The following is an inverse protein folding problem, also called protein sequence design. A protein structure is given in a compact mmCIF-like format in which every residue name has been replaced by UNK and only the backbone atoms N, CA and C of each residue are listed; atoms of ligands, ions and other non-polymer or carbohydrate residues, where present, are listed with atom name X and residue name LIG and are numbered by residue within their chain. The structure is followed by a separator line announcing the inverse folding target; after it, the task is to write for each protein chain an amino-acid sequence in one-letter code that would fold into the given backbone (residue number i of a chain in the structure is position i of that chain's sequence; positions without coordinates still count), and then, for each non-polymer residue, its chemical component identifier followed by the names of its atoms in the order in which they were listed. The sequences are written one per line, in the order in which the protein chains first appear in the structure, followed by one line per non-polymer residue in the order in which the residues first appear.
data_IF_320790047642
#
_entry.id   IF_320790047642
#
_cell.length_a   1.000
_cell.length_b   1.000
_cell.length_c   1.000
_cell.angle_alpha   90.00
_cell.angle_beta   90.00
_cell.angle_gamma   90.00
#
_symmetry.space_group_name_H-M   'P 1'
#
loop_
_entity.id
_entity.type
_entity.pdbx_description
1 polymer ?
#
# COMPACT_ATOMS: atom_id res chain seq x y z
N UNK A 1 0.91 -26.05 1.13
CA UNK A 1 2.35 -25.67 -0.13
C UNK A 1 2.94 -24.99 0.69
N UNK A 2 2.79 -23.07 0.90
CA UNK A 2 3.81 -22.29 1.36
C UNK A 2 4.18 -22.46 3.00
N UNK A 3 3.46 -22.76 3.89
CA UNK A 3 3.43 -23.53 4.89
C UNK A 3 4.60 -24.44 5.38
N UNK A 4 4.33 -25.32 4.42
CA UNK A 4 5.48 -27.19 4.37
C UNK A 4 6.83 -26.36 3.95
N UNK A 5 6.60 -26.25 2.54
CA UNK A 5 7.75 -25.37 1.87
C UNK A 5 9.21 -24.71 2.60
N UNK A 6 8.23 -23.58 3.81
CA UNK A 6 8.93 -22.62 4.24
C UNK A 6 9.04 -23.47 5.35
N UNK A 7 8.79 -24.46 6.19
CA UNK A 7 9.03 -24.96 7.68
C UNK A 7 10.23 -26.12 6.88
N UNK A 8 10.21 -27.48 5.70
CA UNK A 8 10.93 -28.01 5.05
C UNK A 8 12.40 -27.29 4.40
N UNK A 9 12.08 -26.24 4.33
CA UNK A 9 13.50 -25.14 4.13
C UNK A 9 14.22 -24.99 5.61
N UNK A 10 13.73 -23.82 6.27
CA UNK A 10 14.30 -23.38 7.63
C UNK A 10 14.92 -25.50 8.58
N UNK A 11 14.16 -26.39 7.94
CA UNK A 11 14.68 -27.52 8.61
C UNK A 11 15.99 -28.19 7.82
N UNK A 12 16.19 -27.75 6.67
CA UNK A 12 16.95 -28.64 5.73
C UNK A 12 17.65 -27.51 5.34
N UNK A 13 18.01 -26.49 5.06
CA UNK A 13 19.18 -25.30 4.55
C UNK A 13 19.27 -24.80 6.06
N UNK A 14 18.38 -24.06 7.25
CA UNK A 14 18.53 -23.17 8.09
C UNK A 14 18.30 -23.43 9.53
N UNK A 15 19.00 -24.96 9.79
CA UNK A 15 18.82 -25.67 11.10
C UNK A 15 18.65 -24.91 12.50
N UNK A 16 19.84 -23.84 12.08
CA UNK A 16 20.63 -23.16 13.19
C UNK A 16 19.68 -21.92 13.48
N UNK A 17 18.64 -21.31 12.69
CA UNK A 17 18.00 -20.51 12.87
C UNK A 17 16.00 -20.67 13.57
N UNK A 18 15.95 -22.04 13.56
CA UNK A 18 14.80 -22.83 13.79
C UNK A 18 13.86 -22.19 15.26
N UNK A 19 15.25 -22.06 16.28
CA UNK A 19 14.72 -21.33 17.21
C UNK A 19 14.24 -19.61 17.07
N UNK A 20 14.57 -19.10 16.37
CA UNK A 20 14.40 -17.40 15.95
C UNK A 20 13.17 -17.23 15.28
N UNK A 21 13.01 -18.66 14.46
CA UNK A 21 11.85 -18.42 13.23
C UNK A 21 10.51 -19.07 14.05
N UNK A 22 9.48 -18.06 13.72
CA UNK A 22 7.69 -18.66 13.96
C UNK A 22 7.41 -18.63 12.84
N UNK A 23 6.66 -19.78 12.59
CA UNK A 23 5.80 -19.55 11.08
C UNK A 23 4.71 -20.06 11.26
N UNK A 24 2.98 -19.60 11.27
CA UNK A 24 1.90 -19.68 11.64
C UNK A 24 0.82 -20.05 10.55
N UNK A 25 0.00 -20.37 10.24
CA UNK A 25 -0.86 -20.69 9.45
C UNK A 25 -2.11 -20.02 11.10
N UNK A 26 -2.85 -18.84 9.97
CA UNK A 26 -3.85 -18.07 11.33
C UNK A 26 -5.00 -18.41 10.35
N UNK A 27 -5.84 -19.09 10.79
CA UNK A 27 -7.49 -18.61 10.66
C UNK A 27 -8.11 -17.14 10.17
N UNK A 28 -8.28 -16.97 9.18
CA UNK A 28 -9.27 -15.13 8.99
C UNK A 28 -9.79 -15.07 9.78
N UNK A 29 -8.99 -14.12 10.63
CA UNK A 29 -9.29 -13.36 12.15
C UNK A 29 -8.12 -12.18 12.06
N UNK A 30 -9.25 -11.20 12.05
CA UNK A 30 -8.59 -9.88 11.47
C UNK A 30 -8.42 -8.97 12.93
N UNK A 31 -8.92 -9.43 14.16
CA UNK A 31 -8.03 -8.99 15.38
C UNK A 31 -7.02 -9.97 15.58
N UNK A 32 -5.98 -10.92 15.32
CA UNK A 32 -5.04 -11.18 15.46
C UNK A 32 -4.35 -10.82 14.53
N UNK A 33 -4.67 -10.66 13.43
CA UNK A 33 -3.90 -9.92 12.28
C UNK A 33 -3.61 -8.41 12.69
N UNK A 34 -4.64 -8.01 13.02
CA UNK A 34 -3.74 -6.29 13.71
C UNK A 34 -3.26 -6.61 14.74
N UNK A 35 -3.33 -7.71 15.82
CA UNK A 35 -2.46 -7.45 16.78
C UNK A 35 -1.34 -8.18 16.52
N UNK A 36 -1.14 -8.60 15.42
CA UNK A 36 0.40 -9.34 15.09
C UNK A 36 1.35 -8.26 14.73
N UNK A 37 0.33 -7.10 13.80
CA UNK A 37 0.77 -5.96 13.11
C UNK A 37 1.35 -5.22 13.94
N UNK A 38 0.58 -4.68 14.80
CA UNK A 38 0.40 -3.66 15.39
C UNK A 38 1.80 -3.70 16.35
N UNK A 39 2.36 -5.00 16.89
CA UNK A 39 2.88 -5.49 17.99
C UNK A 39 4.07 -5.37 17.30
N UNK A 40 4.54 -5.75 15.91
CA UNK A 40 5.47 -5.70 15.19
C UNK A 40 5.97 -4.42 15.11
N UNK A 41 7.69 -4.97 15.04
CA UNK A 41 9.13 -3.53 14.99
C UNK A 41 8.80 -2.92 13.80
N UNK A 42 8.73 -4.20 12.85
CA UNK A 42 8.96 -3.74 11.07
C UNK A 42 7.99 -4.90 10.41
N UNK A 43 7.35 -4.77 9.30
CA UNK A 43 6.83 -5.75 8.55
C UNK A 43 6.99 -5.74 7.31
N UNK A 44 7.33 -6.78 6.41
CA UNK A 44 7.95 -7.27 5.41
C UNK A 44 6.88 -7.80 4.49
N UNK A 45 6.88 -7.45 3.32
CA UNK A 45 5.86 -7.88 2.38
C UNK A 45 6.33 -7.55 0.71
N UNK A 46 7.35 -8.45 0.63
CA UNK A 46 7.77 -9.47 0.11
C UNK A 46 7.57 -10.02 -1.37
N UNK A 47 6.47 -10.00 -1.69
CA UNK A 47 5.30 -11.09 -2.54
C UNK A 47 5.94 -10.27 -3.97
N UNK A 48 6.70 -11.51 -5.01
CA UNK A 48 6.90 -10.98 -6.57
C UNK A 48 6.00 -10.33 -7.36
N UNK A 49 4.42 -10.41 -7.19
CA UNK A 49 3.28 -9.92 -7.72
C UNK A 49 2.40 -9.55 -6.61
N UNK A 50 1.72 -8.49 -6.94
CA UNK A 50 0.42 -7.86 -6.06
C UNK A 50 -0.84 -6.83 -6.83
N UNK A 51 -1.82 -6.84 -6.30
CA UNK A 51 -2.88 -6.04 -6.74
C UNK A 51 -2.55 -4.62 -6.30
N UNK A 52 -3.43 -4.12 -5.45
CA UNK A 52 -3.10 -2.85 -4.33
C UNK A 52 -2.48 -3.77 -2.82
N UNK A 53 -2.52 -4.37 -2.49
CA UNK A 53 -1.80 -5.19 -1.19
C UNK A 53 -2.47 -4.25 0.45
N UNK A 54 -3.21 -4.61 0.62
CA UNK A 54 -3.88 -3.83 2.02
C UNK A 54 -3.30 -4.00 3.43
N UNK A 55 -2.71 -5.09 3.15
CA UNK A 55 -1.58 -5.26 4.59
C UNK A 55 -0.57 -4.43 4.57
N UNK A 56 0.04 -3.78 3.72
CA UNK A 56 0.78 -2.73 3.85
C UNK A 56 0.04 -1.61 4.50
N UNK A 57 -1.36 -1.18 3.73
CA UNK A 57 -1.75 -0.05 4.43
C UNK A 57 -2.02 0.11 6.43
N UNK A 58 -2.15 -1.43 6.42
CA UNK A 58 -2.64 -1.80 7.88
C UNK A 58 -1.30 -1.67 8.38
N UNK A 59 -0.65 -1.80 8.42
CA UNK A 59 0.85 -1.68 8.92
C UNK A 59 1.07 -0.22 9.26
N UNK A 60 1.17 0.20 8.34
CA UNK A 60 1.54 1.84 7.80
C UNK A 60 0.69 2.69 8.98
N UNK A 61 -0.65 2.18 8.79
CA UNK A 61 -1.69 2.84 9.84
C UNK A 61 -1.21 2.84 10.95
N UNK A 62 -1.12 1.54 11.31
CA UNK A 62 -0.18 0.87 13.02
C UNK A 62 0.60 1.64 12.94
N UNK A 63 1.43 2.63 12.25
CA UNK A 63 2.79 2.89 12.65
C UNK A 63 3.84 2.18 12.35
N UNK A 64 3.71 1.18 11.53
CA UNK A 64 4.73 0.15 11.66
C UNK A 64 5.49 0.01 10.04
N UNK A 65 6.85 0.79 10.10
CA UNK A 65 7.54 0.65 8.82
C UNK A 65 7.77 -0.82 8.04
N UNK A 66 7.06 -0.51 6.63
CA UNK A 66 7.17 -1.31 5.96
C UNK A 66 8.53 -1.43 5.31
N UNK A 67 8.92 -2.62 4.82
CA UNK A 67 10.01 -3.35 3.70
C UNK A 67 9.09 -3.91 3.03
N UNK A 68 9.16 -3.19 1.82
CA UNK A 68 8.39 -4.00 0.68
C UNK A 68 8.58 -4.28 -0.57
N UNK A 69 8.35 -4.96 -1.50
CA UNK A 69 8.87 -4.87 -2.79
C UNK A 69 8.05 -4.08 -3.93
N UNK A 70 8.55 -3.67 -4.92
CA UNK A 70 8.06 -2.61 -5.93
C UNK A 70 7.12 -3.57 -6.65
N UNK A 71 6.19 -4.05 -5.84
CA UNK A 71 5.15 -4.97 -6.99
C UNK A 71 3.78 -4.33 -6.69
N UNK A 72 3.11 -4.24 -7.81
CA UNK A 72 1.00 -3.95 -7.93
C UNK A 72 1.25 -1.96 -7.74
N UNK A 73 0.51 -1.92 -6.63
CA UNK A 73 0.17 -1.10 -6.41
C UNK A 73 0.51 -0.77 -4.91
N UNK A 74 1.52 -1.31 -4.11
CA UNK A 74 2.82 -1.04 -2.91
C UNK A 74 3.22 0.36 -2.97
N UNK A 75 3.26 0.69 -4.12
CA UNK A 75 4.21 1.98 -4.39
C UNK A 75 3.56 2.94 -4.38
N UNK A 76 2.46 2.57 -4.42
CA UNK A 76 1.12 4.03 -4.27
C UNK A 76 0.98 4.13 -2.68
N UNK A 77 1.42 3.28 -1.41
CA UNK A 77 0.87 3.27 -0.04
C UNK A 77 2.32 3.41 0.57
N UNK A 78 3.53 3.23 -0.27
CA UNK A 78 4.89 3.17 0.38
C UNK A 78 5.66 4.19 -0.24
N UNK A 79 5.83 5.54 0.65
CA UNK A 79 7.37 6.56 0.13
C UNK A 79 8.29 6.27 0.63
N UNK A 80 9.05 5.59 0.00
CA UNK A 80 10.42 5.28 -0.19
C UNK A 80 11.27 5.75 0.89
N UNK A 81 11.96 5.47 1.92
CA UNK A 81 12.65 6.45 3.09
C UNK A 81 11.94 6.88 3.90
N UNK A 82 10.89 7.10 3.89
CA UNK A 82 9.99 7.85 4.48
C UNK A 82 8.99 7.23 5.32
N UNK A 83 8.41 6.77 4.89
CA UNK A 83 7.09 5.64 6.09
C UNK A 83 7.62 3.75 5.50
N UNK A 84 8.19 3.39 4.65
CA UNK A 84 8.88 2.29 4.81
C UNK A 84 10.24 2.54 3.82
N UNK A 85 10.46 1.52 2.81
CA UNK A 85 11.44 1.03 1.89
C UNK A 85 10.80 0.39 0.96
N UNK A 86 11.08 0.41 -0.42
CA UNK A 86 10.85 -0.08 -1.63
C UNK A 86 12.39 -0.94 -2.24
N UNK A 87 12.02 -1.98 -2.29
CA UNK A 87 13.08 -3.02 -2.45
C UNK A 87 12.60 -3.60 -3.99
N UNK A 88 13.78 -3.95 -4.50
CA UNK A 88 13.30 -5.00 -5.84
C UNK A 88 13.24 -6.60 -5.52
N UNK A 89 12.12 -7.26 -6.21
CA UNK A 89 11.71 -8.76 -6.09
C UNK A 89 13.08 -9.58 -5.63
N UNK A 90 12.85 -9.99 -4.85
CA UNK A 90 14.61 -11.18 -4.88
C UNK A 90 15.77 -10.62 -3.81
N UNK A 91 15.78 -9.43 -3.78
CA UNK A 91 17.09 -8.40 -3.64
C UNK A 91 16.61 -8.98 -1.55
N UNK A 92 17.13 -9.69 -1.10
CA UNK A 92 17.17 -10.34 0.23
C UNK A 92 18.42 -9.26 0.74
N UNK A 93 19.56 -9.03 -0.12
CA UNK A 93 20.41 -8.10 0.31
C UNK A 93 19.96 -6.81 1.26
N UNK A 94 19.28 -5.95 0.47
CA UNK A 94 18.58 -4.45 0.18
C UNK A 94 17.42 -4.56 1.58
N UNK A 95 17.19 -6.08 1.54
CA UNK A 95 15.84 -6.14 2.96
C UNK A 95 16.76 -6.46 4.25
N UNK A 96 18.15 -7.37 4.40
CA UNK A 96 18.52 -7.58 5.41
C UNK A 96 19.13 -6.25 6.05
N UNK A 97 19.62 -5.30 4.96
CA UNK A 97 20.03 -4.41 5.11
C UNK A 97 19.27 -3.12 5.65
N UNK A 98 18.31 -3.22 5.51
CA UNK A 98 17.25 -1.96 5.87
C UNK A 98 16.45 -2.69 7.23
N UNK A 99 16.59 -3.81 7.91
CA UNK A 99 16.49 -4.71 8.95
C UNK A 99 17.21 -3.92 9.57
N UNK A 100 18.20 -4.01 9.35
CA UNK A 100 19.25 -3.83 10.28
C UNK A 100 19.32 -2.10 10.38
N UNK A 101 19.34 -1.59 9.71
CA UNK A 101 18.76 0.14 9.83
C UNK A 101 18.23 0.08 11.14
N UNK A 102 16.77 -0.53 10.53
CA UNK A 102 15.77 -0.15 11.84
C UNK A 102 16.00 -1.17 12.95
N UNK A 103 16.56 -1.82 13.25
CA UNK A 103 16.95 -2.66 14.52
C UNK A 103 18.25 -1.84 15.21
N UNK A 104 19.11 -1.15 14.67
CA UNK A 104 19.88 -0.77 14.82
C UNK A 104 19.79 1.45 15.33
N UNK A 105 19.09 1.71 14.59
CA UNK A 105 18.86 3.04 14.41
C UNK A 105 17.51 3.39 15.08
N UNK A 106 17.25 3.67 16.44
CA UNK A 106 16.09 4.04 17.31
C UNK A 106 15.29 5.39 16.60
N UNK A 107 16.58 6.01 16.03
CA UNK A 107 15.89 7.58 15.37
C UNK A 107 15.17 7.28 14.67
N UNK A 108 15.96 6.36 13.36
CA UNK A 108 15.29 6.07 12.02
C UNK A 108 13.77 5.00 12.04
N UNK A 109 13.61 4.11 13.10
CA UNK A 109 12.90 3.67 13.28
C UNK A 109 11.66 4.16 13.97
N UNK A 110 12.11 5.30 15.10
CA UNK A 110 10.89 6.28 15.66
C UNK A 110 11.13 7.48 14.30
N UNK A 111 11.03 7.71 13.31
CA UNK A 111 10.54 9.31 12.60
C UNK A 111 9.76 8.34 11.40
N UNK A 112 10.11 6.74 11.02
CA UNK A 112 10.02 6.39 9.97
C UNK A 112 8.09 5.75 10.45
N UNK A 113 8.49 5.48 11.54
CA UNK A 113 7.33 4.73 12.36
C UNK A 113 6.29 5.98 12.52
N UNK A 114 7.00 6.87 12.75
CA UNK A 114 5.38 8.87 12.75
C UNK A 114 5.42 8.77 11.47
N UNK A 115 6.18 8.90 10.58
CA UNK A 115 5.53 9.05 9.41
C UNK A 115 4.64 7.81 8.62
N UNK A 116 4.57 6.35 9.11
CA UNK A 116 3.79 5.60 8.53
C UNK A 116 2.70 5.79 9.06
N UNK A 117 2.31 6.35 10.63
CA UNK A 117 1.34 6.47 10.95
C UNK A 117 0.50 7.88 11.04
N UNK A 118 1.13 8.58 10.17
CA UNK A 118 0.48 9.88 9.95
C UNK A 118 0.64 10.18 8.50
N UNK A 119 1.31 9.39 7.45
CA UNK A 119 1.39 9.38 6.20
C UNK A 119 0.38 8.37 5.02
N UNK A 120 -0.51 7.83 5.79
CA UNK A 120 -1.36 6.83 5.17
C UNK A 120 -2.79 7.66 4.45
N UNK A 121 -2.61 7.88 3.17
CA UNK A 121 -3.84 8.43 3.03
C UNK A 121 -5.18 7.93 2.93
N UNK A 122 -6.21 8.36 3.80
CA UNK A 122 -7.25 8.25 3.73
C UNK A 122 -8.17 7.01 2.42
N UNK A 123 -7.71 7.29 1.72
CA UNK A 123 -8.32 6.88 0.35
C UNK A 123 -8.34 5.44 0.35
N UNK A 124 -7.41 4.96 1.40
CA UNK A 124 -7.37 3.02 1.11
C UNK A 124 -8.18 3.36 2.31
N UNK A 125 -8.62 3.66 3.29
CA UNK A 125 -9.93 3.51 4.20
C UNK A 125 -10.89 3.01 3.94
N UNK A 126 -11.97 2.40 4.95
CA UNK A 126 -13.49 2.28 4.55
C UNK A 126 -14.15 3.69 4.45
N UNK A 127 -13.67 4.69 5.24
CA UNK A 127 -14.75 6.22 4.96
C UNK A 127 -14.08 6.41 3.77
N UNK A 128 -12.92 6.53 3.11
CA UNK A 128 -12.12 7.28 2.20
C UNK A 128 -12.86 6.25 0.98
N UNK A 129 -13.10 5.10 0.63
CA UNK A 129 -13.52 4.45 -0.45
C UNK A 129 -15.37 4.38 -0.45
N UNK A 130 -15.80 4.80 0.43
CA UNK A 130 -17.30 4.85 0.44
C UNK A 130 -17.77 6.46 0.44
N UNK A 131 -17.03 7.57 0.37
CA UNK A 131 -16.91 8.85 -0.28
C UNK A 131 -17.20 8.63 -2.05
N UNK A 132 -16.28 7.81 -2.73
CA UNK A 132 -15.79 7.26 -4.32
C UNK A 132 -17.35 6.52 -4.66
N UNK A 133 -17.67 5.44 -3.57
CA UNK A 133 -18.88 4.71 -3.85
C UNK A 133 -20.31 5.65 -3.43
N UNK A 134 -20.66 6.23 -2.75
CA UNK A 134 -21.28 7.13 -2.69
C UNK A 134 -21.59 7.94 -4.16
N UNK A 135 -20.57 8.38 -4.32
CA UNK A 135 -20.23 9.66 -5.68
C UNK A 135 -20.99 9.02 -6.99
N UNK A 136 -19.98 7.67 -7.35
CA UNK A 136 -20.32 7.17 -8.58
C UNK A 136 -22.02 6.38 -8.28
N UNK A 137 -22.88 6.18 -6.94
CA UNK A 137 -23.74 5.81 -7.19
C UNK A 137 -25.09 7.11 -7.54
N UNK A 138 -24.58 8.18 -6.94
CA UNK A 138 -25.24 9.14 -6.91
C UNK A 138 -25.30 9.81 -8.47
N UNK A 139 -24.11 9.84 -9.26
CA UNK A 139 -23.88 10.26 -10.51
C UNK A 139 -24.88 9.42 -11.62
N UNK A 140 -24.76 8.03 -11.10
CA UNK A 140 -24.89 6.94 -11.85
C UNK A 140 -26.71 7.12 -11.85
N UNK A 141 -27.11 7.53 -10.71
CA UNK A 141 -28.73 7.41 -10.14
C UNK A 141 -29.10 8.68 -11.32
N UNK A 142 -28.34 9.82 -10.84
CA UNK A 142 -29.43 10.81 -12.21
C UNK A 142 -28.83 10.94 -13.26
N UNK A 143 -27.54 9.91 -13.95
CA UNK A 143 -27.72 9.71 -15.38
C UNK A 143 -28.36 9.05 -16.22
N UNK A 144 -29.43 7.67 -15.29
CA UNK A 144 -29.90 6.94 -15.52
C UNK A 144 -31.33 7.27 -15.64
N UNK A 145 -31.90 8.38 -15.04
CA UNK A 145 -32.83 9.42 -14.87
C UNK A 145 -33.00 9.86 -16.16
N UNK A 146 -32.20 11.07 -17.03
CA UNK A 146 -32.04 11.58 -18.06
C UNK A 146 -31.81 10.72 -19.30
N UNK A 147 -30.95 9.45 -19.79
CA UNK A 147 -31.00 9.22 -20.80
C UNK A 147 -30.65 7.48 -20.61
N UNK A 148 -31.99 6.90 -21.20
CA UNK A 148 -31.60 5.56 -20.92
C UNK A 148 -30.99 4.75 -21.99
N UNK A 149 -29.39 4.71 -21.33
CA UNK A 149 -28.34 3.75 -21.83
C UNK A 149 -27.45 5.22 -22.81
N UNK A 150 -27.21 6.16 -22.63
CA UNK A 150 -26.08 6.80 -23.18
C UNK A 150 -26.07 7.60 -22.02
N UNK A 151 -25.86 8.24 -20.95
CA UNK A 151 -25.42 8.89 -19.77
C UNK A 151 -25.12 7.73 -19.15
N UNK A 152 -23.34 8.29 -18.88
CA UNK A 152 -22.10 7.64 -18.33
C UNK A 152 -20.99 8.81 -17.78
N UNK A 153 -20.99 8.45 -16.11
CA UNK A 153 -19.98 9.53 -15.81
C UNK A 153 -18.71 9.27 -16.86
N UNK A 154 -18.06 10.10 -17.53
CA UNK A 154 -16.68 9.65 -18.01
C UNK A 154 -15.49 9.73 -17.37
N UNK A 155 -15.10 8.17 -17.55
CA UNK A 155 -14.07 8.05 -16.52
C UNK A 155 -12.81 8.87 -16.68
N UNK A 156 -12.44 9.47 -17.66
CA UNK A 156 -11.69 10.17 -18.63
C UNK A 156 -9.64 10.06 -17.61
N UNK A 157 -9.48 8.74 -17.10
CA UNK A 157 -8.69 8.07 -16.47
C UNK A 157 -8.31 9.48 -14.80
N UNK A 158 -9.79 9.83 -14.36
CA UNK A 158 -9.51 10.76 -12.68
C UNK A 158 -9.73 9.70 -12.08
N UNK A 159 -9.46 9.68 -10.83
CA UNK A 159 -9.39 9.53 -9.54
C UNK A 159 -10.85 10.15 -9.38
N UNK A 160 -11.89 8.52 -8.75
CA UNK A 160 -13.00 8.93 -8.17
C UNK A 160 -13.35 9.70 -7.08
N UNK A 161 -12.16 9.67 -5.93
CA UNK A 161 -12.31 10.82 -5.34
C UNK A 161 -11.77 12.20 -5.29
N UNK A 162 -10.94 12.59 -6.18
CA UNK A 162 -10.43 13.80 -6.88
C UNK A 162 -11.90 14.61 -7.96
N UNK A 163 -12.73 13.42 -8.63
CA UNK A 163 -13.74 14.03 -9.12
C UNK A 163 -14.71 14.52 -8.05
N UNK A 164 -15.27 13.81 -6.83
CA UNK A 164 -16.07 13.94 -5.58
C UNK A 164 -16.17 14.67 -5.25
N UNK A 165 -14.42 15.10 -4.36
CA UNK A 165 -14.36 16.51 -3.83
C UNK A 165 -14.48 17.24 -4.82
N UNK A 166 -13.70 17.69 -5.70
CA UNK A 166 -14.24 18.85 -6.81
C UNK A 166 -15.65 19.08 -6.91
N UNK A 167 -16.34 18.35 -6.97
CA UNK A 167 -17.76 18.31 -6.83
C UNK A 167 -18.56 19.14 -5.87
N UNK A 168 -18.17 18.95 -4.72
CA UNK A 168 -18.65 19.20 -3.25
C UNK A 168 -18.01 20.00 -2.93
N UNK A 169 -17.09 20.98 -3.98
CA UNK A 169 -16.04 22.32 -3.20
C UNK A 169 -14.93 22.38 -2.79
N UNK A 170 -14.47 20.77 -2.23
CA UNK A 170 -13.30 20.85 -1.40
C UNK A 170 -12.19 20.16 -1.90
N UNK A 171 -11.49 20.36 -3.17
CA UNK A 171 -10.31 19.69 -3.94
C UNK A 171 -9.81 19.63 -2.83
N UNK A 172 -8.52 18.72 -3.16
CA UNK A 172 -7.32 18.21 -2.22
C UNK A 172 -6.35 19.56 -2.65
N UNK A 173 -5.69 20.32 -1.13
CA UNK A 173 -4.86 20.67 -1.14
C UNK A 173 -3.25 20.19 -1.32
N UNK A 174 -2.25 21.11 -2.01
CA UNK A 174 -0.94 20.38 -2.34
C UNK A 174 -0.21 19.63 -0.61
N UNK A 175 -0.58 19.92 0.22
CA UNK A 175 -0.03 19.17 1.60
C UNK A 175 -0.92 18.39 2.03
N UNK A 176 -1.98 18.16 1.58
CA UNK A 176 -2.91 16.83 2.19
C UNK A 176 -2.24 15.69 1.80
N UNK A 177 -2.09 14.60 2.07
CA UNK A 177 -1.92 13.49 2.22
C UNK A 177 -2.96 12.71 1.04
N UNK A 178 -2.35 12.38 -0.06
CA UNK A 178 -3.12 11.67 -0.74
C UNK A 178 -2.36 10.25 -1.39
N UNK A 179 -2.92 9.63 -1.99
CA UNK A 179 -2.67 8.51 -3.32
C UNK A 179 -1.30 9.35 -4.24
N UNK A 180 -0.32 9.04 -4.68
CA UNK A 180 0.46 9.73 -5.78
C UNK A 180 -0.44 9.53 -6.92
N UNK A 181 -0.76 11.05 -7.37
CA UNK A 181 -1.06 10.59 -8.77
C UNK A 181 -0.60 10.60 -10.25
N UNK A 182 0.50 10.99 -9.89
CA UNK A 182 1.54 10.33 -11.44
C UNK A 182 1.49 9.30 -11.94
N UNK A 183 0.93 7.99 -11.43
CA UNK A 183 0.31 6.79 -12.35
C UNK A 183 -0.94 7.06 -13.02
N UNK A 184 -1.43 8.14 -13.06
CA UNK A 184 -2.44 8.17 -13.97
C UNK A 184 -2.33 9.55 -14.53
N UNK A 185 -1.41 10.26 -14.38
CA UNK A 185 -0.92 11.59 -14.96
C UNK A 185 -0.59 11.20 -16.69
N UNK A 186 -0.72 11.39 -17.72
CA UNK A 186 -0.28 10.96 -18.82
C UNK A 186 1.47 10.85 -19.10
N UNK A 187 1.80 10.11 -19.08
CA UNK A 187 3.45 10.14 -19.32
C UNK A 187 3.87 10.99 -20.43
N UNK A 188 4.20 12.41 -20.68
CA UNK A 188 4.90 12.51 -22.25
C UNK A 188 5.83 11.61 -22.76
N UNK A 189 5.00 10.99 -23.51
CA UNK A 189 6.26 10.47 -24.31
C UNK A 189 6.97 11.31 -25.04
N UNK A 190 8.04 11.56 -24.82
CA UNK A 190 9.35 12.28 -25.44
C UNK A 190 9.30 11.77 -26.81
N UNK A 191 8.24 13.44 -27.72
CA UNK A 191 8.85 13.30 -28.97
C UNK A 191 10.27 13.45 -29.66
N UNK A 192 11.17 12.83 -29.23
CA UNK A 192 12.63 12.51 -29.53
C UNK A 192 13.29 11.15 -29.64
N UNK A 193 12.73 10.09 -30.77
CA UNK A 193 13.03 9.30 -31.21
C UNK A 193 12.18 9.03 -32.59
N UNK A 194 12.47 9.88 -33.36
CA UNK A 194 12.75 9.77 -34.71
C UNK A 194 13.09 11.40 -35.53
N UNK A 195 14.69 11.10 -35.42
CA UNK A 195 15.45 11.54 -36.86
C UNK A 195 16.29 10.62 -37.08
#
# INVERSE_FOLDING_TARGET
MVYDQAIGQLETYYPHLIRDVSIMRLSPNDQLLNTIIAKAHVVLQLSIREGFEVKVSEALHAGRPVIATKAGGIPLQVKDKANGFLVDPGDWKAVAGHLMDLFTNDDLHKKMSHAARTGVSDEVGTVGNALGWFYLAARWAEDSVVERGKGGLPGNERWVNDMAREEAGCPYSESENRLPRQFTEKKVLDAKAAE
#
